data_IF_917119514425
#
_entry.id   IF_917119514425
#
_cell.length_a   1.000
_cell.length_b   1.000
_cell.length_c   1.000
_cell.angle_alpha   90.00
_cell.angle_beta   90.00
_cell.angle_gamma   90.00
#
_symmetry.space_group_name_H-M   'P 1'
#
loop_
_entity.id
_entity.type
_entity.pdbx_description
1 polymer ?
#
# COMPACT_ATOMS: atom_id res chain seq x y z
N UNK A 1 6.48 -3.59 28.07
CA UNK A 1 6.25 -3.86 26.85
C UNK A 1 4.86 -4.97 27.24
N UNK A 2 3.87 -4.76 25.97
CA UNK A 2 2.98 -5.13 25.83
C UNK A 2 3.25 -6.75 25.68
N UNK A 3 2.50 -7.81 26.36
CA UNK A 3 2.14 -8.96 26.08
C UNK A 3 2.06 -9.32 25.19
N UNK A 4 2.91 -10.67 24.76
CA UNK A 4 2.93 -11.04 23.41
C UNK A 4 1.70 -10.99 22.54
N UNK A 5 0.53 -11.78 23.12
CA UNK A 5 -0.68 -11.83 23.34
C UNK A 5 -1.35 -10.12 22.51
N UNK A 6 -0.95 -9.37 23.52
CA UNK A 6 -1.51 -8.00 23.16
C UNK A 6 -1.30 -8.02 21.60
N UNK A 7 -0.13 -7.45 21.58
CA UNK A 7 1.04 -7.74 19.92
C UNK A 7 0.45 -8.32 18.80
N UNK A 8 0.01 -9.74 19.23
CA UNK A 8 -0.81 -10.31 18.49
C UNK A 8 -1.99 -10.24 17.95
N UNK A 9 -2.80 -9.46 18.78
CA UNK A 9 -4.46 -9.01 18.46
C UNK A 9 -4.49 -7.52 18.28
N UNK A 10 -3.21 -6.64 18.43
CA UNK A 10 -3.34 -5.51 17.51
C UNK A 10 -2.91 -5.39 16.26
N UNK A 11 -1.78 -6.56 15.97
CA UNK A 11 -1.19 -7.16 14.78
C UNK A 11 -2.30 -7.35 13.67
N UNK A 12 -3.22 -8.29 14.47
CA UNK A 12 -4.30 -8.88 13.57
C UNK A 12 -5.53 -7.87 13.43
N UNK A 13 -6.11 -7.00 14.56
CA UNK A 13 -6.94 -5.71 14.06
C UNK A 13 -6.48 -4.77 12.91
N UNK A 14 -4.96 -4.53 12.88
CA UNK A 14 -4.51 -3.83 11.98
C UNK A 14 -4.71 -4.24 10.57
N UNK A 15 -4.60 -5.58 10.87
CA UNK A 15 -4.60 -6.40 9.47
C UNK A 15 -5.77 -6.33 8.58
N UNK A 16 -6.98 -6.56 9.16
CA UNK A 16 -8.45 -6.38 9.65
C UNK A 16 -8.84 -5.18 8.85
N UNK A 17 -8.01 -4.08 8.64
CA UNK A 17 -8.20 -2.48 8.66
C UNK A 17 -7.84 -2.59 7.45
N UNK A 18 -6.65 -3.14 6.96
CA UNK A 18 -6.10 -3.10 5.54
C UNK A 18 -6.39 -4.34 4.88
N UNK A 19 -6.98 -5.06 4.84
CA UNK A 19 -7.67 -6.54 3.92
C UNK A 19 -8.96 -6.03 3.67
N UNK A 20 -9.97 -5.05 4.11
CA UNK A 20 -11.06 -5.06 3.63
C UNK A 20 -10.30 -3.67 1.98
N UNK A 21 -10.64 -4.82 1.32
CA UNK A 21 -10.95 -3.65 -0.12
C UNK A 21 -11.77 -3.55 -0.76
N UNK A 22 -12.80 -3.23 -0.48
CA UNK A 22 -14.41 -3.39 -1.24
C UNK A 22 -14.20 -2.48 -1.81
N UNK A 23 -14.58 -1.73 -0.81
CA UNK A 23 -14.17 0.22 -1.37
C UNK A 23 -13.21 0.36 -2.19
N UNK A 24 -11.85 0.08 -2.61
CA UNK A 24 -11.00 0.61 -2.91
C UNK A 24 -11.35 -0.21 -4.34
N UNK A 25 -11.52 -1.09 -4.41
CA UNK A 25 -11.91 -2.12 -5.63
C UNK A 25 -12.72 -1.17 -6.36
N UNK A 26 -14.42 -0.99 -5.92
CA UNK A 26 -15.38 -0.66 -6.51
C UNK A 26 -14.54 1.08 -7.06
N UNK A 27 -13.73 1.43 -6.24
CA UNK A 27 -13.14 3.03 -6.73
C UNK A 27 -12.24 2.75 -7.97
N UNK A 28 -11.85 1.87 -7.87
CA UNK A 28 -10.38 1.27 -9.06
C UNK A 28 -11.84 0.86 -10.56
N UNK A 29 -12.46 -0.07 -10.17
CA UNK A 29 -13.33 -0.28 -11.13
C UNK A 29 -14.26 0.95 -11.87
N UNK A 30 -14.77 1.81 -10.98
CA UNK A 30 -15.13 2.85 -11.59
C UNK A 30 -14.53 4.18 -12.03
N UNK A 31 -13.32 4.38 -11.83
CA UNK A 31 -12.29 5.30 -12.24
C UNK A 31 -12.10 4.63 -13.50
N UNK A 32 -11.63 2.97 -14.05
CA UNK A 32 -11.51 2.22 -15.08
C UNK A 32 -12.33 2.79 -16.15
N UNK A 33 -13.52 2.63 -15.49
CA UNK A 33 -14.87 2.61 -16.49
C UNK A 33 -15.01 4.20 -17.08
N UNK A 34 -14.40 5.42 -15.91
CA UNK A 34 -13.77 6.58 -16.38
C UNK A 34 -12.92 6.71 -17.78
N UNK A 35 -12.16 6.50 -17.69
CA UNK A 35 -10.63 6.13 -18.61
C UNK A 35 -11.14 5.72 -19.85
N UNK A 36 -12.10 4.76 -19.62
CA UNK A 36 -12.74 4.02 -21.18
C UNK A 36 -13.11 4.75 -21.32
N UNK A 37 -14.38 5.38 -20.86
CA UNK A 37 -14.76 5.84 -21.92
C UNK A 37 -14.26 7.23 -22.48
N UNK A 38 -13.40 7.98 -21.91
CA UNK A 38 -12.36 9.36 -22.27
C UNK A 38 -11.47 8.55 -23.36
N UNK A 39 -11.52 7.27 -23.44
CA UNK A 39 -10.16 6.37 -24.30
C UNK A 39 -10.90 6.06 -25.73
N UNK A 40 -12.30 5.56 -25.54
CA UNK A 40 -13.32 5.94 -26.48
C UNK A 40 -13.86 7.14 -27.39
N UNK A 41 -13.96 8.34 -26.62
CA UNK A 41 -13.71 8.89 -26.69
C UNK A 41 -13.24 9.87 -28.07
N UNK A 42 -12.07 10.04 -27.44
CA UNK A 42 -10.43 10.08 -27.75
C UNK A 42 -10.57 9.40 -29.34
N UNK A 43 -10.71 8.09 -29.61
CA UNK A 43 -10.45 7.08 -30.31
C UNK A 43 -11.89 7.61 -31.61
N UNK A 44 -13.31 7.82 -30.80
CA UNK A 44 -13.89 8.52 -31.88
C UNK A 44 -13.52 9.71 -32.98
N UNK A 45 -13.21 10.93 -31.74
CA UNK A 45 -12.58 11.89 -32.84
C UNK A 45 -11.37 12.17 -33.73
N UNK A 46 -10.81 11.16 -33.56
CA UNK A 46 -9.76 10.79 -34.50
C UNK A 46 -10.32 10.07 -35.77
N UNK A 47 -11.48 8.99 -35.48
CA UNK A 47 -11.63 8.73 -36.43
C UNK A 47 -12.72 9.32 -37.28
N UNK A 48 -13.24 10.42 -36.74
CA UNK A 48 -14.49 12.09 -37.32
C UNK A 48 -13.57 12.24 -37.91
N UNK A 49 -12.49 12.84 -37.32
CA UNK A 49 -11.73 13.89 -38.34
C UNK A 49 -10.78 13.11 -39.67
N UNK A 50 -10.59 11.94 -39.69
CA UNK A 50 -9.91 10.66 -40.68
C UNK A 50 -11.07 10.94 -41.85
N UNK A 51 -12.55 11.00 -41.16
CA UNK A 51 -13.81 10.38 -42.09
C UNK A 51 -14.51 11.44 -42.43
N UNK A 52 -14.09 13.13 -42.30
CA UNK A 52 -14.71 13.80 -42.36
C UNK A 52 -14.11 14.93 -42.29
N UNK A 53 -13.91 15.74 -42.78
CA UNK A 53 -12.56 17.19 -42.98
C UNK A 53 -13.28 18.28 -41.92
N UNK A 54 -12.65 18.15 -41.33
CA UNK A 54 -12.92 19.16 -39.77
C UNK A 54 -11.71 20.09 -39.74
N UNK A 55 -12.33 21.11 -39.19
CA UNK A 55 -10.96 22.49 -38.91
C UNK A 55 -10.35 21.66 -38.21
N UNK A 56 -8.56 22.06 -38.70
CA UNK A 56 -7.68 21.57 -37.55
C UNK A 56 -7.48 22.11 -36.43
N UNK A 57 -8.04 24.23 -36.23
CA UNK A 57 -7.88 24.44 -35.23
C UNK A 57 -8.83 23.75 -33.98
N UNK A 58 -10.34 23.39 -34.80
CA UNK A 58 -11.54 22.82 -33.68
C UNK A 58 -10.96 21.41 -33.22
N UNK A 59 -10.27 20.90 -34.32
CA UNK A 59 -9.63 19.39 -33.73
C UNK A 59 -8.84 18.87 -32.89
N UNK A 60 -7.82 20.19 -33.44
CA UNK A 60 -6.55 20.10 -32.32
C UNK A 60 -7.10 20.73 -30.96
N UNK A 61 -7.73 21.25 -30.52
CA UNK A 61 -8.32 21.97 -29.74
C UNK A 61 -9.28 20.69 -28.42
N UNK A 62 -10.23 20.04 -29.42
CA UNK A 62 -10.71 19.04 -28.76
C UNK A 62 -9.61 17.79 -28.28
N UNK A 63 -8.89 17.26 -29.15
CA UNK A 63 -8.08 16.35 -29.23
C UNK A 63 -6.98 16.52 -27.91
N UNK A 64 -6.55 17.68 -27.51
CA UNK A 64 -5.47 18.07 -26.60
C UNK A 64 -6.72 18.05 -25.03
N UNK A 65 -8.04 18.55 -25.20
CA UNK A 65 -8.82 18.59 -24.11
C UNK A 65 -8.68 16.98 -23.67
N UNK A 66 -9.12 16.58 -24.37
CA UNK A 66 -9.80 15.07 -24.33
C UNK A 66 -8.55 14.07 -23.63
N UNK A 67 -7.30 14.40 -24.07
CA UNK A 67 -6.06 13.93 -23.83
C UNK A 67 -5.70 14.15 -22.54
N UNK A 68 -5.74 15.59 -22.22
CA UNK A 68 -5.41 15.68 -20.93
C UNK A 68 -6.23 15.33 -20.03
N UNK A 69 -7.61 15.17 -19.82
CA UNK A 69 -8.49 14.46 -19.38
C UNK A 69 -8.58 13.69 -19.34
N UNK A 70 -7.74 12.46 -19.97
CA UNK A 70 -7.37 10.93 -19.99
C UNK A 70 -6.16 10.93 -19.17
N UNK A 71 -5.33 11.79 -19.25
CA UNK A 71 -3.82 11.66 -18.44
C UNK A 71 -4.44 11.87 -16.78
N UNK A 72 -5.42 12.78 -16.87
CA UNK A 72 -5.66 13.32 -15.42
C UNK A 72 -5.80 11.89 -14.34
N UNK A 73 -7.27 11.52 -15.38
CA UNK A 73 -8.17 10.07 -14.89
C UNK A 73 -7.43 9.41 -14.51
N UNK A 74 -6.25 8.77 -15.42
CA UNK A 74 -5.67 7.25 -15.89
C UNK A 74 -4.66 7.40 -14.51
N UNK A 75 -3.67 8.73 -14.45
CA UNK A 75 -2.95 9.17 -13.25
C UNK A 75 -4.04 8.69 -11.86
N UNK A 76 -4.78 9.33 -11.74
CA UNK A 76 -5.86 8.32 -10.38
C UNK A 76 -6.06 6.91 -10.35
N UNK A 77 -5.96 6.67 -11.32
CA UNK A 77 -6.16 4.93 -11.22
C UNK A 77 -5.00 4.32 -11.30
N UNK A 78 -3.94 4.94 -11.47
CA UNK A 78 -2.37 4.12 -11.32
C UNK A 78 -2.12 4.80 -9.79
N UNK A 79 -2.61 5.81 -9.21
CA UNK A 79 -2.82 6.14 -7.59
C UNK A 79 -3.39 5.10 -7.04
N UNK A 80 -4.85 4.92 -7.40
CA UNK A 80 -4.94 3.68 -6.71
C UNK A 80 -4.83 2.67 -6.75
N UNK A 81 -4.16 2.33 -7.87
CA UNK A 81 -3.57 0.96 -8.15
C UNK A 81 -2.41 0.46 -7.14
N UNK A 82 -1.52 1.41 -7.19
CA UNK A 82 -0.30 1.65 -6.34
C UNK A 82 -0.07 1.63 -5.01
N UNK A 83 -2.20 2.48 -4.50
CA UNK A 83 -1.99 1.90 -2.79
C UNK A 83 -2.68 0.78 -2.54
N UNK A 84 -3.22 0.24 -3.62
CA UNK A 84 -4.14 -1.17 -3.41
C UNK A 84 -2.47 -2.50 -3.29
N UNK A 85 -1.59 -2.39 -4.13
CA UNK A 85 -0.05 -2.75 -4.29
C UNK A 85 0.57 -2.75 -2.53
N UNK A 86 0.72 -1.31 -2.17
CA UNK A 86 1.01 -1.08 -1.01
C UNK A 86 0.93 -1.81 0.08
N UNK A 87 -0.84 -1.90 0.01
CA UNK A 87 -1.73 -2.62 1.32
C UNK A 87 -1.43 -3.53 1.26
N UNK A 88 -1.38 -4.56 0.01
CA UNK A 88 -0.95 -6.14 0.14
C UNK A 88 0.35 -5.99 0.20
N UNK A 89 1.25 -5.36 0.07
CA UNK A 89 2.60 -5.46 0.54
C UNK A 89 3.12 -5.11 2.06
N UNK A 90 1.80 -4.76 2.84
CA UNK A 90 1.61 -4.23 4.18
C UNK A 90 1.32 -5.61 5.00
N UNK A 91 0.05 -6.40 4.44
CA UNK A 91 -0.20 -7.04 5.50
C UNK A 91 0.64 -8.36 4.83
N UNK A 92 1.44 -8.85 3.74
CA UNK A 92 2.30 -10.15 3.57
C UNK A 92 3.51 -9.65 4.52
N UNK A 93 3.65 -8.34 5.14
CA UNK A 93 4.83 -7.95 6.13
C UNK A 93 4.35 -8.28 7.06
N UNK A 94 2.93 -8.19 8.04
CA UNK A 94 2.30 -7.92 8.69
C UNK A 94 1.86 -9.72 8.89
N UNK A 95 1.78 -10.82 8.28
CA UNK A 95 1.83 -11.83 8.35
C UNK A 95 3.04 -12.63 8.54
N UNK A 96 4.19 -12.01 7.73
CA UNK A 96 4.97 -12.97 8.27
C UNK A 96 5.90 -12.37 9.47
N UNK A 97 5.22 -11.12 10.21
CA UNK A 97 6.08 -10.56 11.75
C UNK A 97 5.00 -11.18 12.60
N UNK A 98 4.14 -11.74 12.37
CA UNK A 98 2.79 -12.30 13.33
C UNK A 98 3.34 -14.02 13.36
N UNK A 99 3.84 -14.88 12.18
CA UNK A 99 3.96 -16.10 12.18
C UNK A 99 5.37 -16.07 12.89
N UNK A 100 6.60 -14.95 12.80
CA UNK A 100 7.95 -14.96 13.32
C UNK A 100 7.95 -14.95 14.63
N UNK A 101 6.96 -14.11 15.30
CA UNK A 101 6.46 -13.22 16.72
C UNK A 101 5.62 -14.57 17.36
N UNK A 102 4.94 -15.55 16.88
CA UNK A 102 4.32 -16.67 17.32
C UNK A 102 5.75 -17.90 17.57
N UNK A 103 6.88 -17.49 16.75
CA UNK A 103 7.48 -19.03 16.79
C UNK A 103 8.61 -18.73 18.40
N UNK A 104 8.68 -16.85 18.02
CA UNK A 104 10.09 -16.77 19.40
C UNK A 104 9.30 -17.39 20.72
N UNK A 105 10.19 -17.90 21.72
CA UNK A 105 10.30 -18.30 22.93
C UNK A 105 9.91 -17.09 23.69
N UNK A 106 9.23 -17.48 24.37
CA UNK A 106 8.51 -15.95 25.75
C UNK A 106 9.82 -15.96 26.93
N UNK A 107 10.22 -17.23 26.63
CA UNK A 107 11.75 -16.67 28.20
C UNK A 107 12.74 -17.74 27.28
N UNK A 108 13.72 -16.44 27.57
CA UNK A 108 14.97 -16.72 26.91
C UNK A 108 15.57 -17.78 27.53
N UNK A 109 15.99 -19.11 27.43
CA UNK A 109 16.23 -20.29 28.46
C UNK A 109 17.76 -20.36 28.33
N UNK A 110 18.22 -19.51 27.33
CA UNK A 110 19.77 -19.59 27.61
C UNK A 110 20.31 -18.17 27.49
N UNK A 111 21.33 -17.65 28.37
CA UNK A 111 22.24 -16.68 27.81
C UNK A 111 22.08 -16.29 26.39
N UNK A 112 22.18 -15.25 26.14
CA UNK A 112 22.59 -14.27 25.35
C UNK A 112 23.33 -12.77 25.20
N UNK A 113 23.97 -12.58 25.41
CA UNK A 113 24.66 -11.64 25.21
C UNK A 113 24.52 -10.68 24.15
N UNK A 114 24.06 -11.08 22.85
CA UNK A 114 23.59 -9.42 22.23
C UNK A 114 21.80 -9.23 22.30
N UNK A 115 21.40 -10.12 23.00
CA UNK A 115 19.57 -9.48 23.58
C UNK A 115 20.63 -8.82 25.08
N UNK A 116 21.20 -9.21 26.00
CA UNK A 116 21.38 -8.42 26.74
C UNK A 116 22.17 -7.13 26.68
N UNK A 117 22.74 -6.94 25.96
CA UNK A 117 22.99 -5.83 25.16
C UNK A 117 21.97 -4.66 24.50
N UNK A 118 21.50 -5.55 24.15
CA UNK A 118 20.09 -4.81 23.34
C UNK A 118 18.73 -4.17 24.52
N UNK A 119 19.03 -5.14 25.58
CA UNK A 119 17.71 -4.51 26.56
C UNK A 119 18.04 -3.89 27.47
N UNK A 120 19.51 -3.77 28.07
CA UNK A 120 20.02 -2.72 29.09
C UNK A 120 20.59 -1.53 28.70
N UNK A 121 20.72 -0.82 29.02
CA UNK A 121 21.10 0.86 28.92
C UNK A 121 22.24 1.02 29.78
N UNK A 122 22.56 0.32 30.95
CA UNK A 122 23.67 0.32 31.96
C UNK A 122 23.14 -1.47 33.11
N UNK A 123 24.20 -1.42 33.32
CA UNK A 123 24.28 -2.69 34.47
C UNK A 123 25.78 -2.58 34.99
N UNK A 124 25.79 -2.48 36.45
CA UNK A 124 27.04 -2.13 37.17
C UNK A 124 26.93 -3.72 38.35
N UNK A 125 28.41 -4.13 38.09
CA UNK A 125 28.53 -5.45 38.77
C UNK A 125 29.45 -5.14 40.26
N UNK A 126 28.37 -5.42 41.23
CA UNK A 126 28.97 -5.24 42.54
C UNK A 126 30.32 -6.31 43.07
N UNK A 127 30.45 -6.11 43.57
CA UNK A 127 32.53 -7.44 44.09
C UNK A 127 31.96 -8.51 44.80
N UNK A 128 30.41 -8.60 45.24
CA UNK A 128 30.06 -9.82 45.41
C UNK A 128 28.96 -10.77 44.15
N UNK A 129 29.33 -10.21 43.23
CA UNK A 129 28.64 -10.26 41.71
C UNK A 129 27.28 -9.79 41.53
N UNK A 130 26.65 -9.43 42.04
CA UNK A 130 25.75 -8.87 42.06
C UNK A 130 25.36 -7.79 40.85
N UNK A 131 24.02 -7.55 39.82
CA UNK A 131 24.04 -6.79 39.00
C UNK A 131 22.93 -6.07 39.08
N UNK A 132 23.03 -4.70 39.34
CA UNK A 132 22.06 -3.55 39.55
C UNK A 132 22.28 -2.42 38.01
#
# INVERSE_FOLDING_TARGET
>A
MGNRNQVLEDCELTRQALIDFTGLEAEIEKQYEEVEVIAELVKSLVKENASTAQSQDEYIKKYNNLSKRYEEEYRKLENLQKDKELRISQDKAMEVFIENLKKQPLVVEVWDESLWALMIEKAVVGRDGSIN
#
